data_IF_166185311195
#
_entry.id   IF_166185311195
#
_cell.length_a   1.000
_cell.length_b   1.000
_cell.length_c   1.000
_cell.angle_alpha   90.00
_cell.angle_beta   90.00
_cell.angle_gamma   90.00
#
_symmetry.space_group_name_H-M   'P 1'
#
loop_
_entity.id
_entity.type
_entity.pdbx_description
1 polymer ?
#
# COMPACT_ATOMS: atom_id res chain seq x y z
N UNK A 1 -9.21 -5.07 -16.44
CA UNK A 1 -10.58 -6.07 -16.41
C UNK A 1 -9.83 -7.47 -15.51
N UNK A 2 -11.06 -7.44 -14.53
CA UNK A 2 -10.58 -8.76 -13.71
C UNK A 2 -10.43 -10.17 -14.20
N UNK A 3 -9.88 -11.29 -14.31
CA UNK A 3 -10.01 -12.70 -14.82
C UNK A 3 -11.08 -12.97 -13.77
N UNK A 4 -12.02 -13.61 -14.22
CA UNK A 4 -13.16 -14.85 -13.62
C UNK A 4 -12.16 -16.04 -12.92
N UNK A 5 -11.22 -16.30 -13.47
CA UNK A 5 -10.15 -17.23 -12.95
C UNK A 5 -8.97 -16.86 -12.74
N UNK A 6 -7.58 -16.89 -11.69
CA UNK A 6 -6.44 -16.39 -11.70
C UNK A 6 -5.89 -16.81 -10.77
N UNK A 7 -4.62 -17.45 -10.81
CA UNK A 7 -3.60 -18.18 -10.63
C UNK A 7 -2.64 -17.29 -8.87
N UNK A 8 -2.66 -17.75 -8.19
CA UNK A 8 -2.08 -17.13 -6.77
C UNK A 8 -0.58 -16.00 -7.39
N UNK A 9 -0.02 -16.43 -9.02
CA UNK A 9 1.08 -15.80 -9.24
C UNK A 9 0.33 -14.21 -9.51
N UNK A 10 -1.01 -14.21 -10.12
CA UNK A 10 -1.52 -13.55 -10.77
C UNK A 10 -1.67 -12.48 -9.72
N UNK A 11 -2.58 -13.29 -8.87
CA UNK A 11 -3.41 -12.50 -7.49
C UNK A 11 -1.92 -12.06 -6.94
N UNK A 12 -1.07 -11.95 -6.72
CA UNK A 12 0.14 -11.55 -5.90
C UNK A 12 0.63 -10.10 -6.83
N UNK A 13 0.71 -10.41 -8.32
CA UNK A 13 0.91 -9.46 -8.82
C UNK A 13 -0.18 -7.91 -8.97
N UNK A 14 -1.31 -8.48 -8.71
CA UNK A 14 -2.35 -7.79 -8.56
C UNK A 14 -2.28 -7.03 -7.33
N UNK A 15 -2.09 -7.50 -6.10
CA UNK A 15 -2.15 -7.10 -4.49
C UNK A 15 -0.77 -6.98 -4.25
N UNK A 16 0.26 -6.96 -4.47
CA UNK A 16 1.56 -6.97 -3.99
C UNK A 16 1.69 -7.99 -2.87
N UNK A 17 0.88 -8.74 -2.57
CA UNK A 17 1.26 -9.49 -1.58
C UNK A 17 2.01 -10.77 -2.05
N UNK A 18 2.89 -11.35 -1.38
CA UNK A 18 3.53 -12.69 -1.66
C UNK A 18 2.42 -14.03 -2.29
N UNK A 19 2.83 -15.04 -3.19
CA UNK A 19 1.96 -16.31 -3.09
C UNK A 19 1.86 -17.07 -2.14
N UNK A 20 2.51 -16.81 -1.11
CA UNK A 20 2.35 -17.34 0.03
C UNK A 20 1.41 -17.09 0.90
N UNK A 21 0.90 -16.03 1.06
CA UNK A 21 0.42 -14.84 1.57
C UNK A 21 -1.23 -15.07 1.06
N UNK A 22 -1.19 -15.40 -0.71
CA UNK A 22 -2.43 -15.53 -0.92
C UNK A 22 -2.81 -17.18 -1.04
N UNK A 23 -1.84 -18.09 -0.41
CA UNK A 23 -2.21 -18.89 -0.37
C UNK A 23 -2.78 -19.64 1.07
N UNK A 24 -2.54 -18.59 1.66
CA UNK A 24 -3.13 -18.76 3.53
C UNK A 24 -4.40 -18.30 3.44
N UNK A 25 -4.59 -17.29 2.98
CA UNK A 25 -5.83 -16.30 2.27
C UNK A 25 -6.81 -17.41 1.49
N UNK A 26 -6.62 -17.73 0.22
CA UNK A 26 -7.11 -19.54 -0.28
C UNK A 26 -7.59 -20.54 0.86
N UNK A 27 -6.85 -20.52 1.91
CA UNK A 27 -7.34 -21.53 2.90
C UNK A 27 -8.04 -20.80 4.09
N UNK A 28 -8.10 -19.93 4.51
CA UNK A 28 -7.92 -19.18 5.41
C UNK A 28 -9.90 -19.01 5.06
N UNK A 29 -9.87 -18.15 3.97
CA UNK A 29 -11.56 -18.01 3.73
C UNK A 29 -11.83 -19.33 2.85
N UNK A 30 -11.77 -20.17 2.41
CA UNK A 30 -12.40 -21.18 2.14
C UNK A 30 -12.13 -21.03 0.28
N UNK A 31 -11.68 -20.01 -0.26
CA UNK A 31 -11.62 -19.61 -1.66
C UNK A 31 -11.62 -20.95 -2.40
N UNK A 32 -12.64 -21.49 -3.97
CA UNK A 32 -13.06 -21.90 -4.48
C UNK A 32 -11.94 -21.90 -5.54
N UNK A 33 -10.66 -23.13 -5.63
CA UNK A 33 -10.16 -23.57 -6.50
C UNK A 33 -10.36 -24.66 -7.31
N UNK A 34 -9.99 -24.73 -8.37
CA UNK A 34 -9.84 -25.92 -9.75
C UNK A 34 -8.67 -25.91 -10.33
N UNK A 35 -8.33 -27.38 -10.33
CA UNK A 35 -7.01 -27.79 -11.04
C UNK A 35 -6.85 -27.04 -12.02
N UNK A 36 -5.19 -26.50 -12.73
CA UNK A 36 -4.70 -25.77 -13.73
C UNK A 36 -4.78 -26.62 -14.69
N UNK A 37 -5.14 -26.95 -15.98
CA UNK A 37 -5.04 -27.90 -17.15
C UNK A 37 -3.27 -27.65 -17.21
N UNK A 38 -2.71 -28.68 -17.75
CA UNK A 38 -1.30 -28.79 -18.80
C UNK A 38 -0.32 -28.36 -17.69
N UNK A 39 -0.59 -28.41 -16.38
CA UNK A 39 0.69 -28.29 -15.08
C UNK A 39 1.54 -29.84 -14.83
N UNK A 40 2.60 -29.86 -15.43
CA UNK A 40 3.56 -31.20 -14.79
C UNK A 40 3.59 -31.59 -13.96
N UNK A 41 2.73 -32.16 -12.95
CA UNK A 41 2.44 -32.81 -11.96
C UNK A 41 1.27 -32.18 -11.20
N UNK A 42 0.45 -31.60 -11.79
CA UNK A 42 -1.03 -31.07 -11.05
C UNK A 42 -1.45 -30.17 -10.03
N UNK A 43 -0.01 -29.81 -9.49
CA UNK A 43 -0.43 -28.86 -8.39
C UNK A 43 -0.74 -27.39 -8.36
N UNK A 44 -0.68 -26.82 -9.44
CA UNK A 44 -1.15 -26.00 -9.45
C UNK A 44 -2.75 -25.41 -9.88
N UNK A 45 -3.52 -24.77 -9.26
CA UNK A 45 -4.84 -24.41 -8.71
C UNK A 45 -5.06 -22.88 -9.12
N UNK A 46 -6.29 -22.78 -10.11
CA UNK A 46 -6.58 -21.36 -9.94
C UNK A 46 -7.77 -21.64 -9.40
N UNK A 47 -7.61 -19.90 -8.79
CA UNK A 47 -8.52 -19.38 -7.63
C UNK A 47 -9.68 -19.05 -8.66
N UNK A 48 -11.13 -19.25 -8.25
CA UNK A 48 -12.27 -18.61 -8.68
C UNK A 48 -12.49 -17.18 -8.37
N UNK A 49 -12.25 -16.09 -9.18
CA UNK A 49 -12.42 -14.84 -8.52
C UNK A 49 -13.87 -14.55 -8.60
N UNK A 50 -14.57 -14.83 -7.03
CA UNK A 50 -15.69 -14.65 -6.49
C UNK A 50 -15.73 -13.25 -6.78
N UNK A 51 -17.19 -12.92 -5.69
CA UNK A 51 -17.36 -11.72 -4.73
C UNK A 51 -16.52 -11.23 -3.69
N UNK A 52 -15.66 -12.21 -3.02
CA UNK A 52 -15.18 -12.44 -2.01
C UNK A 52 -13.94 -12.00 -2.25
N UNK A 53 -13.12 -12.68 -3.49
CA UNK A 53 -11.75 -12.81 -4.03
C UNK A 53 -11.88 -11.10 -4.71
N UNK A 54 -12.93 -10.49 -5.42
CA UNK A 54 -12.93 -9.23 -5.87
C UNK A 54 -12.64 -7.85 -4.71
N UNK A 55 -13.60 -8.41 -3.86
CA UNK A 55 -13.11 -7.34 -2.64
C UNK A 55 -12.15 -7.73 -1.88
N UNK A 56 -11.19 -8.81 -1.87
CA UNK A 56 -9.81 -8.52 -1.52
C UNK A 56 -9.01 -8.35 -2.63
N UNK A 57 -9.34 -8.17 -3.68
CA UNK A 57 -8.18 -7.51 -4.69
C UNK A 57 -8.77 -6.13 -4.61
N UNK A 58 -9.68 -5.69 -4.13
CA UNK A 58 -9.73 -3.97 -4.49
C UNK A 58 -9.29 -3.52 -3.10
N UNK A 59 -9.48 -4.21 -1.69
CA UNK A 59 -9.05 -3.86 -0.13
C UNK A 59 -7.46 -3.40 -0.87
N UNK A 60 -6.84 -5.07 -1.10
CA UNK A 60 -5.55 -4.58 -1.58
C UNK A 60 -4.71 -3.77 -2.63
N UNK A 61 -5.43 -3.71 -3.77
CA UNK A 61 -5.28 -2.65 -4.71
C UNK A 61 -5.65 -1.26 -3.31
N UNK A 62 -6.52 -0.91 -2.93
CA UNK A 62 -6.44 -0.02 -1.87
C UNK A 62 -5.02 0.55 -1.19
N UNK A 63 -4.80 -0.86 -0.50
CA UNK A 63 -3.68 -0.95 0.37
C UNK A 63 -2.41 -0.39 -0.16
N UNK A 64 -2.22 -0.76 -2.00
CA UNK A 64 -1.31 -0.90 -2.51
C UNK A 64 -0.90 0.58 -2.97
N UNK A 65 -2.37 1.43 -3.46
CA UNK A 65 -2.31 2.65 -3.75
C UNK A 65 -2.41 3.16 -2.72
N UNK A 66 -2.50 3.28 -1.17
CA UNK A 66 -1.90 3.74 0.05
C UNK A 66 -0.27 3.66 0.00
N UNK A 67 0.26 4.37 -0.03
CA UNK A 67 1.78 4.81 0.62
C UNK A 67 2.04 3.55 1.90
N UNK A 68 3.01 2.69 1.82
CA UNK A 68 2.76 1.13 2.89
C UNK A 68 2.85 2.23 3.83
N UNK A 69 2.11 2.64 4.90
CA UNK A 69 2.16 3.04 6.23
C UNK A 69 1.13 1.95 7.42
N UNK A 70 1.69 1.17 7.86
CA UNK A 70 0.78 -0.12 8.47
C UNK A 70 0.10 0.98 9.48
N UNK A 71 -1.14 1.18 9.26
CA UNK A 71 -1.74 1.51 10.67
C UNK A 71 -1.48 0.60 11.75
N UNK A 72 -0.43 0.75 12.10
CA UNK A 72 -1.03 0.34 13.92
C UNK A 72 -2.30 1.57 14.22
N UNK A 73 -3.31 0.74 14.87
CA UNK A 73 -4.25 1.35 15.56
C UNK A 73 -4.06 2.03 16.72
N UNK A 74 -2.96 3.47 16.35
CA UNK A 74 -2.44 4.24 17.53
C UNK A 74 -2.29 5.77 16.85
N UNK A 75 -2.82 6.67 17.20
CA UNK A 75 -1.60 7.55 16.76
C UNK A 75 -2.56 8.25 14.97
N UNK A 76 -4.05 9.02 15.36
CA UNK A 76 -4.34 9.68 14.16
C UNK A 76 -3.68 11.21 14.46
N UNK A 77 -2.44 10.94 15.12
CA UNK A 77 -1.70 12.31 15.92
C UNK A 77 -0.04 11.75 15.62
N UNK A 78 0.06 10.95 14.79
CA UNK A 78 1.73 10.77 14.66
C UNK A 78 2.14 11.72 13.70
N UNK A 79 3.23 12.26 13.93
CA UNK A 79 4.20 13.51 13.10
C UNK A 79 4.02 13.49 11.59
N UNK A 80 4.24 12.26 11.02
CA UNK A 80 4.27 11.36 9.77
C UNK A 80 2.51 12.29 9.37
N UNK A 81 1.32 12.11 10.03
CA UNK A 81 0.18 11.83 9.04
C UNK A 81 -0.16 13.31 9.37
N UNK A 82 0.69 14.78 10.20
CA UNK A 82 -0.59 15.45 9.66
C UNK A 82 1.18 16.29 8.96
N UNK A 83 2.33 15.99 9.11
CA UNK A 83 2.69 16.58 7.84
C UNK A 83 2.57 15.98 6.32
N UNK A 84 1.99 14.69 6.29
CA UNK A 84 1.35 14.49 4.48
C UNK A 84 -0.31 15.62 4.65
N UNK A 85 -0.91 15.46 5.77
CA UNK A 85 -2.17 16.58 5.64
C UNK A 85 -1.56 18.00 5.42
N UNK A 86 -0.57 18.15 5.96
CA UNK A 86 -0.36 19.77 5.95
C UNK A 86 0.13 20.04 4.18
N UNK A 87 0.72 19.20 4.11
CA UNK A 87 1.16 19.19 2.54
C UNK A 87 0.18 18.88 1.68
N UNK A 88 -0.89 18.60 2.09
CA UNK A 88 -2.16 18.39 1.16
C UNK A 88 -2.77 19.64 1.27
N UNK A 89 -3.02 20.14 2.48
CA UNK A 89 -3.39 21.28 2.06
C UNK A 89 -3.03 22.74 1.91
N UNK A 90 -1.86 22.44 1.34
CA UNK A 90 -0.80 24.08 0.48
C UNK A 90 -1.37 23.92 -0.58
N UNK A 91 -1.22 24.72 -1.22
CA UNK A 91 -1.23 25.19 -2.32
C UNK A 91 -0.21 25.04 -3.43
N UNK A 92 -0.06 24.61 -4.58
CA UNK A 92 0.78 24.58 -5.90
C UNK A 92 2.25 25.15 -5.29
N UNK A 93 1.91 26.16 -5.12
CA UNK A 93 2.98 27.75 -5.04
C UNK A 93 3.34 27.35 -3.29
N UNK A 94 2.93 27.28 -2.36
CA UNK A 94 3.34 26.83 -1.44
C UNK A 94 3.80 25.71 -1.35
N UNK A 95 3.84 24.50 -1.69
CA UNK A 95 4.41 23.03 -1.92
C UNK A 95 6.39 23.10 -2.21
N UNK A 96 5.70 24.48 -3.36
CA UNK A 96 7.21 24.69 -4.19
C UNK A 96 8.10 25.59 -3.16
N UNK A 97 7.35 26.43 -2.21
CA UNK A 97 8.16 27.47 -1.86
C UNK A 97 9.04 26.69 -0.64
N UNK A 98 7.86 25.67 0.15
CA UNK A 98 8.51 24.73 1.13
C UNK A 98 9.37 23.59 1.12
N UNK A 99 9.48 22.97 -0.29
CA UNK A 99 10.66 22.15 -1.22
C UNK A 99 11.80 22.71 -1.41
N UNK A 100 11.74 24.06 -1.93
CA UNK A 100 12.91 25.17 -2.09
C UNK A 100 13.65 25.56 -0.57
N UNK A 101 12.37 25.95 0.23
CA UNK A 101 13.49 25.95 1.44
C UNK A 101 14.17 24.91 2.15
N UNK A 102 13.17 23.58 2.21
CA UNK A 102 14.32 22.56 2.51
C UNK A 102 15.09 22.15 1.83
N UNK A 103 15.52 22.18 0.99
CA UNK A 103 16.47 21.99 -0.31
C UNK A 103 17.80 22.63 0.41
N UNK A 104 16.90 24.27 -0.06
CA UNK A 104 18.17 25.14 0.92
C UNK A 104 18.52 25.30 2.21
N UNK A 105 17.96 25.14 3.28
CA UNK A 105 18.27 25.34 4.39
C UNK A 105 18.10 24.03 4.82
N UNK A 106 18.16 22.78 4.87
CA UNK A 106 17.55 21.80 5.19
C UNK A 106 17.06 21.28 6.19
N UNK A 107 17.07 20.33 6.88
CA UNK A 107 15.56 20.44 7.95
C UNK A 107 16.21 20.75 8.95
N UNK A 108 17.57 21.00 9.02
CA UNK A 108 18.23 21.80 10.35
C UNK A 108 18.13 23.38 10.53
N UNK A 109 18.18 24.04 9.30
CA UNK A 109 17.52 25.46 9.28
C UNK A 109 16.13 25.51 9.34
N UNK A 110 15.29 24.10 8.67
CA UNK A 110 14.08 24.29 9.04
C UNK A 110 13.43 24.51 10.54
N UNK A 111 13.99 24.19 11.05
CA UNK A 111 13.56 23.67 12.69
C UNK A 111 14.26 24.94 13.51
N UNK A 112 15.48 25.29 12.86
CA UNK A 112 15.59 26.51 13.77
C UNK A 112 14.57 27.83 13.42
N UNK A 113 14.28 28.11 12.26
CA UNK A 113 13.11 28.65 11.74
C UNK A 113 12.07 28.78 12.96
N UNK A 114 11.55 27.28 12.71
CA UNK A 114 10.62 27.44 13.61
C UNK A 114 10.39 27.29 14.98
N UNK A 115 11.88 27.73 15.15
CA UNK A 115 12.41 27.68 17.04
C UNK A 115 12.53 26.25 17.65
N UNK A 116 12.44 25.67 17.12
CA UNK A 116 12.40 23.88 17.59
C UNK A 116 13.72 23.66 17.70
N UNK A 117 15.00 23.78 17.28
CA UNK A 117 16.25 23.42 17.35
C UNK A 117 16.94 24.84 17.85
N UNK A 118 17.54 24.84 19.05
CA UNK A 118 18.20 25.99 19.37
C UNK A 118 20.28 26.31 18.25
N UNK A 119 20.21 27.54 18.36
CA UNK A 119 21.42 27.42 17.48
C UNK A 119 22.72 27.54 18.15
N UNK A 120 22.85 26.11 18.68
CA UNK A 120 24.15 26.13 19.50
C UNK A 120 25.49 25.88 18.84
#
# INVERSE_FOLDING_TARGET
MIKERMTPEELSRLTGYSRQTINKWVRKEGWKTSPRPGVQGGKARLVHVNEKVREFIRSASRVTEAPLHPESVASSSSLDALLLTLANEMTPDEQKQLTTLLLREGITGLLQRLGIRDQS
#
